data_IF_080626263424
#
_entry.id   IF_080626263424
#
_cell.length_a   1.000
_cell.length_b   1.000
_cell.length_c   1.000
_cell.angle_alpha   90.00
_cell.angle_beta   90.00
_cell.angle_gamma   90.00
#
_symmetry.space_group_name_H-M   'P 1'
#
loop_
_entity.id
_entity.type
_entity.pdbx_description
1 polymer ?
#
# COMPACT_ATOMS: atom_id res chain seq x y z
N UNK A 1 35.63 -26.63 -45.37
CA UNK A 1 34.66 -25.67 -45.56
C UNK A 1 33.43 -25.99 -44.57
N UNK A 2 32.97 -27.35 -44.51
CA UNK A 2 31.80 -27.60 -44.42
C UNK A 2 31.72 -27.67 -42.62
N UNK A 3 32.86 -27.87 -41.95
CA UNK A 3 32.90 -27.81 -40.74
C UNK A 3 32.84 -26.07 -39.97
N UNK A 4 32.86 -25.15 -40.78
CA UNK A 4 32.65 -23.52 -39.98
C UNK A 4 31.51 -23.49 -40.13
N UNK A 5 30.75 -23.98 -41.35
CA UNK A 5 29.33 -23.90 -41.60
C UNK A 5 28.22 -24.72 -40.82
N UNK A 6 28.66 -25.55 -40.11
CA UNK A 6 28.13 -26.22 -39.11
C UNK A 6 28.09 -25.97 -38.05
N UNK A 7 28.87 -25.23 -36.93
CA UNK A 7 29.11 -24.65 -35.45
C UNK A 7 28.04 -23.10 -35.64
N UNK A 8 27.94 -21.92 -37.35
CA UNK A 8 27.35 -21.15 -37.31
C UNK A 8 25.48 -21.55 -37.36
N UNK A 9 26.00 -22.48 -37.93
CA UNK A 9 24.11 -23.30 -37.60
C UNK A 9 23.90 -23.19 -35.97
N UNK A 10 24.74 -24.28 -35.90
CA UNK A 10 24.40 -24.20 -33.93
C UNK A 10 24.73 -23.51 -33.04
N UNK A 11 25.68 -22.44 -33.53
CA UNK A 11 25.39 -21.28 -32.28
C UNK A 11 23.96 -20.49 -32.82
N UNK A 12 23.53 -20.63 -34.01
CA UNK A 12 22.09 -19.67 -34.24
C UNK A 12 21.22 -19.96 -33.70
N UNK A 13 21.25 -21.45 -33.82
CA UNK A 13 20.46 -22.65 -33.10
C UNK A 13 19.81 -22.31 -31.59
N UNK A 14 21.04 -22.49 -31.12
CA UNK A 14 21.33 -22.01 -29.70
C UNK A 14 21.08 -20.99 -29.02
N UNK A 15 21.22 -19.95 -29.43
CA UNK A 15 20.78 -18.57 -29.66
C UNK A 15 19.49 -18.10 -29.78
N UNK A 16 18.22 -18.98 -30.45
CA UNK A 16 17.07 -18.85 -30.97
C UNK A 16 16.09 -20.06 -29.94
N UNK A 17 16.99 -20.94 -29.07
CA UNK A 17 16.43 -21.82 -27.88
C UNK A 17 15.95 -21.13 -26.43
N UNK A 18 17.07 -20.03 -26.81
CA UNK A 18 17.69 -20.00 -25.06
C UNK A 18 15.76 -18.95 -25.12
N UNK A 19 14.80 -19.18 -24.02
CA UNK A 19 14.06 -18.31 -22.80
C UNK A 19 14.66 -16.91 -22.90
N UNK A 20 14.33 -16.20 -23.28
CA UNK A 20 14.18 -14.98 -22.88
C UNK A 20 13.71 -14.59 -21.66
N UNK A 21 14.76 -14.78 -20.49
CA UNK A 21 13.83 -14.48 -19.42
C UNK A 21 13.66 -13.17 -19.22
N UNK A 22 12.71 -12.37 -19.32
CA UNK A 22 12.49 -11.32 -19.33
C UNK A 22 12.88 -11.12 -17.86
N UNK A 23 13.75 -10.13 -17.34
CA UNK A 23 13.88 -9.74 -15.88
C UNK A 23 13.20 -8.75 -15.26
N UNK A 24 11.86 -8.86 -14.90
CA UNK A 24 11.09 -7.80 -14.63
C UNK A 24 12.23 -6.89 -13.46
N UNK A 25 12.50 -5.35 -14.41
CA UNK A 25 13.04 -4.63 -13.56
C UNK A 25 12.12 -4.23 -12.55
N UNK A 26 13.21 -3.77 -10.75
CA UNK A 26 12.24 -3.11 -9.91
C UNK A 26 12.75 -2.05 -9.72
N UNK A 27 12.22 -1.02 -9.29
CA UNK A 27 13.02 0.22 -7.95
C UNK A 27 13.44 -0.20 -6.45
N UNK A 28 13.60 1.24 -5.81
CA UNK A 28 14.27 0.93 -5.07
C UNK A 28 13.38 0.40 -4.30
N UNK A 29 13.68 -0.30 -3.18
CA UNK A 29 12.99 -1.30 -2.09
C UNK A 29 11.82 -2.10 -2.31
N UNK A 30 11.89 -2.73 -4.01
CA UNK A 30 11.06 -3.38 -4.49
C UNK A 30 11.74 -4.80 -4.86
N UNK A 31 10.86 -5.82 -4.59
CA UNK A 31 10.95 -7.18 -5.05
C UNK A 31 10.39 -7.72 -6.31
N UNK A 32 11.01 -8.10 -7.31
CA UNK A 32 10.05 -9.07 -8.74
C UNK A 32 9.40 -9.97 -7.68
N UNK A 33 8.29 -10.45 -7.84
CA UNK A 33 7.41 -11.72 -7.67
C UNK A 33 6.13 -11.64 -8.96
N UNK A 34 6.21 -13.12 -8.83
CA UNK A 34 5.28 -13.28 -9.62
C UNK A 34 3.89 -13.61 -9.68
N UNK A 35 3.34 -12.65 -8.63
CA UNK A 35 2.27 -12.53 -8.48
C UNK A 35 2.09 -11.23 -7.27
N UNK A 36 1.85 -10.15 -7.88
CA UNK A 36 1.45 -8.88 -7.16
C UNK A 36 0.04 -8.31 -7.46
N UNK A 37 -0.17 -8.19 -6.14
CA UNK A 37 -1.78 -7.88 -6.56
C UNK A 37 -2.18 -5.99 -6.45
N UNK A 38 -3.04 -5.82 -6.99
CA UNK A 38 -3.06 -4.25 -7.51
C UNK A 38 -3.56 -3.67 -6.24
N UNK A 39 -4.02 -3.98 -4.89
CA UNK A 39 -4.19 -4.00 -3.54
C UNK A 39 -2.88 -3.61 -2.81
N UNK A 40 -1.80 -3.40 -2.99
CA UNK A 40 -0.91 -3.24 -2.15
C UNK A 40 -1.12 -2.11 -1.13
N UNK A 41 -0.50 -2.77 -0.02
CA UNK A 41 -0.87 -1.88 1.13
C UNK A 41 0.42 -0.24 0.78
N UNK A 42 -0.04 0.72 1.46
CA UNK A 42 0.47 2.13 1.67
C UNK A 42 0.74 2.69 2.66
N UNK A 43 1.34 3.63 2.83
CA UNK A 43 1.71 4.47 3.88
C UNK A 43 0.32 5.45 4.38
N UNK A 44 -0.69 5.75 3.77
CA UNK A 44 -2.08 6.41 3.65
C UNK A 44 -3.19 5.22 4.14
N UNK A 45 -2.20 3.60 3.72
CA UNK A 45 -3.36 2.48 4.28
C UNK A 45 -2.64 1.51 4.48
N UNK A 46 -2.20 1.28 5.54
CA UNK A 46 -1.04 0.60 6.50
C UNK A 46 -2.00 -1.11 6.69
N UNK A 47 -3.46 -0.95 7.00
CA UNK A 47 -3.75 -2.00 7.72
C UNK A 47 -5.16 -2.34 6.44
N UNK A 48 -4.76 -2.09 5.45
CA UNK A 48 -5.84 -2.42 3.88
C UNK A 48 -6.39 -3.89 4.09
N UNK A 49 -7.74 -3.92 4.44
CA UNK A 49 -8.22 -5.63 3.93
C UNK A 49 -7.68 -5.94 2.75
N UNK A 50 -7.91 -7.62 2.55
CA UNK A 50 -7.57 -8.50 1.49
C UNK A 50 -8.42 -7.71 0.21
N UNK A 51 -7.30 -7.81 -1.15
CA UNK A 51 -8.08 -7.78 -2.15
C UNK A 51 -9.39 -8.14 -2.52
N UNK A 52 -10.48 -7.10 -3.02
CA UNK A 52 -11.56 -7.69 -3.23
C UNK A 52 -12.25 -8.59 -4.34
N UNK A 53 -10.63 -8.76 -5.09
CA UNK A 53 -10.45 -9.66 -6.68
C UNK A 53 -9.26 -10.10 -6.34
N UNK A 54 -8.83 -11.49 -6.52
CA UNK A 54 -8.25 -12.04 -6.43
C UNK A 54 -7.48 -11.99 -7.97
N UNK A 55 -7.01 -11.23 -8.25
CA UNK A 55 -6.03 -10.84 -9.68
C UNK A 55 -4.70 -10.32 -8.87
N UNK A 56 -3.69 -10.75 -9.81
CA UNK A 56 -2.49 -10.91 -9.47
C UNK A 56 -1.57 -11.27 -11.14
N UNK A 57 -0.81 -10.10 -11.44
CA UNK A 57 0.21 -10.07 -12.56
C UNK A 57 1.50 -10.45 -11.96
N UNK A 58 2.76 -10.88 -12.40
CA UNK A 58 4.35 -10.62 -12.65
C UNK A 58 4.36 -9.25 -12.49
N UNK A 59 5.13 -8.96 -11.39
CA UNK A 59 5.52 -7.28 -11.06
C UNK A 59 6.76 -7.51 -9.75
N UNK A 60 6.35 -5.83 -9.22
CA UNK A 60 7.09 -5.42 -8.28
C UNK A 60 6.45 -5.03 -6.79
N UNK A 61 6.71 -5.95 -5.83
CA UNK A 61 6.25 -5.59 -4.57
C UNK A 61 7.32 -4.97 -3.78
N UNK A 62 6.77 -4.23 -2.47
CA UNK A 62 7.53 -3.78 -1.73
C UNK A 62 8.28 -4.43 -0.90
N UNK A 63 9.56 -4.50 -0.67
CA UNK A 63 9.99 -5.25 0.42
C UNK A 63 9.97 -5.48 1.87
N UNK A 64 10.00 -6.25 2.66
CA UNK A 64 9.49 -6.42 3.95
C UNK A 64 10.08 -4.74 4.96
N UNK A 65 8.97 -4.62 5.24
CA UNK A 65 9.05 -3.37 6.46
C UNK A 65 9.05 -1.91 5.17
N UNK A 66 8.67 -2.48 3.77
CA UNK A 66 8.41 -1.05 3.02
C UNK A 66 6.82 -0.62 2.98
N UNK A 67 6.62 0.39 2.25
CA UNK A 67 5.19 0.71 1.86
C UNK A 67 5.29 1.54 0.76
N UNK A 68 3.83 1.31 -0.19
CA UNK A 68 3.54 2.32 -1.07
C UNK A 68 3.25 3.46 -0.48
N UNK A 69 3.80 4.45 -0.83
CA UNK A 69 3.97 6.10 -0.44
C UNK A 69 2.39 6.66 -0.84
N UNK A 70 1.66 6.22 -1.68
CA UNK A 70 0.31 6.47 -1.62
C UNK A 70 -0.06 5.03 -2.26
N UNK A 71 -1.70 5.45 -2.38
CA UNK A 71 -2.48 4.51 -3.01
C UNK A 71 -2.04 3.76 -4.33
N UNK A 72 -1.31 4.25 -4.61
CA UNK A 72 -0.73 3.75 -6.46
C UNK A 72 0.19 2.58 -6.52
N UNK A 73 0.37 1.82 -7.48
CA UNK A 73 0.77 0.69 -7.54
C UNK A 73 2.20 1.25 -7.84
N UNK A 74 1.81 2.58 -8.89
CA UNK A 74 3.41 2.96 -9.28
C UNK A 74 4.37 3.80 -8.25
N UNK A 75 3.95 4.11 -6.98
CA UNK A 75 4.22 5.09 -6.10
C UNK A 75 5.44 4.17 -5.51
N UNK A 76 6.77 4.99 -5.15
CA UNK A 76 8.09 4.80 -4.67
C UNK A 76 7.42 3.59 -3.26
N UNK A 77 8.37 2.80 -2.76
CA UNK A 77 8.11 1.74 -1.61
C UNK A 77 9.37 2.50 -0.56
N UNK A 78 8.67 3.18 0.18
CA UNK A 78 9.32 3.96 1.65
C UNK A 78 8.63 3.07 3.07
N UNK A 79 9.87 3.58 3.69
CA UNK A 79 9.35 3.25 5.56
C UNK A 79 8.43 4.57 5.41
N UNK A 80 7.09 4.15 6.18
CA UNK A 80 6.29 4.93 6.56
C UNK A 80 7.02 5.64 7.88
N UNK A 81 6.24 6.83 7.68
CA UNK A 81 7.22 8.11 8.37
C UNK A 81 6.17 7.73 9.62
N UNK A 82 6.17 7.31 10.90
CA UNK A 82 5.15 6.66 11.80
C UNK A 82 5.43 8.54 12.29
N UNK A 83 5.84 9.21 12.14
CA UNK A 83 5.82 10.97 13.05
C UNK A 83 4.74 11.15 12.55
N UNK A 84 3.21 11.42 12.10
CA UNK A 84 2.23 12.36 11.95
C UNK A 84 2.00 12.48 13.73
N UNK A 85 2.29 13.37 14.12
CA UNK A 85 2.16 13.98 15.40
C UNK A 85 0.53 14.51 15.59
N UNK A 86 -0.25 13.69 16.40
CA UNK A 86 -1.55 13.96 16.86
C UNK A 86 -1.76 14.97 17.51
N UNK A 87 -3.01 15.50 17.56
CA UNK A 87 -3.08 16.74 18.67
C UNK A 87 -3.40 16.18 20.06
N UNK A 88 -3.62 17.02 21.08
CA UNK A 88 -3.94 16.41 21.98
C UNK A 88 -4.96 15.84 21.94
N UNK A 89 -5.28 14.76 23.37
CA UNK A 89 -6.64 13.79 23.01
C UNK A 89 -6.68 12.79 21.64
N UNK A 90 -5.69 13.02 21.44
CA UNK A 90 -6.02 12.32 19.91
C UNK A 90 -4.75 10.91 19.80
N UNK A 91 -5.02 9.74 19.09
CA UNK A 91 -3.77 9.13 18.91
C UNK A 91 -3.89 9.11 17.23
N UNK A 92 -2.78 8.46 17.05
CA UNK A 92 -2.77 7.57 15.56
C UNK A 92 -3.35 6.31 15.24
N UNK A 93 -3.82 6.67 14.48
CA UNK A 93 -4.44 5.22 13.69
C UNK A 93 -4.30 4.53 12.68
N UNK A 94 -4.07 3.51 12.02
CA UNK A 94 -3.57 2.69 10.84
C UNK A 94 -5.25 3.10 9.74
N UNK A 95 -6.22 3.17 10.50
CA UNK A 95 -7.75 2.83 10.17
C UNK A 95 -8.25 4.32 10.72
N UNK A 96 -8.45 5.24 10.39
CA UNK A 96 -8.98 6.39 10.75
C UNK A 96 -10.27 6.74 10.57
N UNK A 97 -11.22 5.95 10.45
CA UNK A 97 -12.15 6.46 10.22
C UNK A 97 -12.72 7.84 9.89
N UNK A 98 -13.25 8.47 8.55
CA UNK A 98 -13.76 9.73 8.34
C UNK A 98 -14.95 10.41 9.33
N UNK A 99 -15.89 9.23 9.77
CA UNK A 99 -16.88 9.62 10.25
C UNK A 99 -16.25 9.54 11.64
N UNK A 100 -15.52 10.66 12.86
CA UNK A 100 -15.40 10.17 13.73
C UNK A 100 -16.90 10.79 14.43
N UNK A 101 -17.13 9.75 16.15
CA UNK A 101 -18.03 10.68 16.68
C UNK A 101 -17.49 11.97 17.31
N UNK A 102 -18.84 12.89 17.46
CA UNK A 102 -18.98 13.95 17.89
C UNK A 102 -19.88 14.34 18.92
N UNK A 103 -19.15 15.67 20.38
CA UNK A 103 -20.40 15.99 20.80
C UNK A 103 -21.87 15.51 20.78
N UNK A 104 -22.10 15.93 19.58
CA UNK A 104 -23.45 15.84 19.15
C UNK A 104 -23.61 14.53 18.76
N UNK A 105 -22.94 13.62 18.22
CA UNK A 105 -23.43 12.17 17.59
C UNK A 105 -22.42 11.13 18.59
N UNK A 106 -21.94 11.53 19.66
CA UNK A 106 -21.97 10.06 20.29
C UNK A 106 -21.98 9.21 20.80
N UNK A 107 -23.52 9.25 20.53
CA UNK A 107 -24.39 7.64 20.64
C UNK A 107 -25.13 7.61 19.06
N UNK A 108 -24.03 7.69 18.39
CA UNK A 108 -24.74 7.52 16.80
C UNK A 108 -23.31 6.64 16.65
N UNK A 109 -24.07 5.00 15.92
CA UNK A 109 -22.84 4.02 14.92
C UNK A 109 -22.16 5.22 14.25
N UNK A 110 -20.68 4.63 14.01
CA UNK A 110 -19.65 5.44 13.13
C UNK A 110 -20.74 4.98 11.50
N UNK A 111 -20.33 5.81 10.68
CA UNK A 111 -20.49 5.66 9.39
C UNK A 111 -19.83 4.79 8.70
N UNK A 112 -20.62 3.35 7.91
CA UNK A 112 -20.00 2.28 7.38
C UNK A 112 -19.83 2.56 5.97
N UNK A 113 -17.93 3.55 6.10
CA UNK A 113 -17.66 3.45 5.08
C UNK A 113 -16.58 2.42 5.93
N UNK A 114 -16.39 1.83 4.38
CA UNK A 114 -15.08 0.71 4.40
C UNK A 114 -13.86 1.17 4.14
N UNK A 115 -13.36 2.91 3.35
CA UNK A 115 -12.21 3.52 3.46
C UNK A 115 -12.24 4.25 5.14
N UNK A 116 -11.19 3.98 5.12
CA UNK A 116 -10.58 4.51 6.22
C UNK A 116 -8.77 5.15 5.71
N UNK A 117 -8.52 5.57 6.56
CA UNK A 117 -6.49 5.89 6.11
C UNK A 117 -6.07 5.88 7.12
N UNK A 118 -4.32 6.33 7.00
CA UNK A 118 -4.06 6.44 8.76
C UNK A 118 -4.29 7.49 8.84
N UNK A 119 -4.04 8.25 10.28
CA UNK A 119 -4.65 9.07 10.77
C UNK A 119 -4.77 9.45 12.36
N UNK A 120 -5.31 10.70 12.91
CA UNK A 120 -5.64 10.83 14.16
C UNK A 120 -7.11 11.08 14.54
N UNK A 121 -7.26 9.78 15.44
CA UNK A 121 -8.74 9.73 15.83
C UNK A 121 -8.66 9.83 17.48
N UNK A 122 -9.62 10.09 18.08
CA UNK A 122 -9.80 10.83 19.16
C UNK A 122 -9.84 9.72 20.03
N UNK A 123 -9.04 9.69 21.41
CA UNK A 123 -8.92 8.84 22.42
C UNK A 123 -10.27 8.27 22.80
N UNK A 124 -10.25 6.82 23.46
CA UNK A 124 -11.11 6.78 24.16
C UNK A 124 -11.88 7.49 25.42
N UNK A 125 -13.40 7.87 24.91
CA UNK A 125 -13.87 8.93 26.11
C UNK A 125 -13.68 10.66 25.54
N UNK A 126 -13.03 10.31 24.40
CA UNK A 126 -12.78 12.07 23.88
C UNK A 126 -14.10 11.99 22.46
N UNK A 127 -14.17 13.16 21.63
CA UNK A 127 -14.95 13.33 20.91
C UNK A 127 -14.81 14.66 20.11
N UNK A 128 -14.85 14.47 18.45
CA UNK A 128 -14.70 15.69 17.84
C UNK A 128 -16.02 16.72 18.36
N UNK A 129 -15.36 18.07 19.18
CA UNK A 129 -15.60 19.26 19.39
C UNK A 129 -17.31 19.35 18.27
N UNK A 130 -17.06 19.19 17.26
CA UNK A 130 -18.36 19.63 16.18
C UNK A 130 -18.05 18.95 15.05
N UNK A 131 -18.86 18.69 14.15
CA UNK A 131 -19.16 17.57 13.09
C UNK A 131 -17.81 17.82 12.65
N UNK A 132 -16.75 18.42 11.69
CA UNK A 132 -15.61 18.67 11.30
C UNK A 132 -14.36 17.68 12.01
N UNK A 133 -14.05 16.93 11.00
CA UNK A 133 -13.14 15.66 11.30
C UNK A 133 -11.53 16.21 11.71
N UNK A 134 -11.72 17.33 11.35
CA UNK A 134 -9.94 18.60 12.21
C UNK A 134 -10.74 19.34 12.90
N UNK A 135 -11.90 19.60 13.60
CA UNK A 135 -12.14 19.53 15.39
C UNK A 135 -11.44 19.05 16.48
N UNK A 136 -10.94 19.78 17.65
CA UNK A 136 -10.68 19.56 18.37
C UNK A 136 -11.07 18.37 19.58
N UNK A 137 -10.60 17.52 19.85
CA UNK A 137 -10.94 16.03 20.48
C UNK A 137 -11.19 16.75 22.04
N UNK A 138 -12.11 16.09 22.78
CA UNK A 138 -12.84 16.91 23.73
C UNK A 138 -13.32 15.99 25.22
N UNK A 139 -13.89 16.26 26.21
CA UNK A 139 -14.93 15.48 27.02
C UNK A 139 -16.21 16.22 27.12
N UNK A 140 -17.15 15.17 26.65
CA UNK A 140 -18.39 15.46 26.56
C UNK A 140 -18.99 14.26 27.26
#
# INVERSE_FOLDING_TARGET
>A
MISFSLFIIISTLIFAILPTTQQIQCGKNETPVRCVEPCQPSCSWVNRPKCPTFACSPGCECSPGYLRETNSTSSLCIKCNQKKKCSVNEQLSSCANPCQPSCSSKNRPPCPTFTCSQGCVCRKNFYRATNDTNSRCIRC
#
